data_IF_114110208785
#
_entry.id   IF_114110208785
#
_cell.length_a   1.000
_cell.length_b   1.000
_cell.length_c   1.000
_cell.angle_alpha   90.00
_cell.angle_beta   90.00
_cell.angle_gamma   90.00
#
_symmetry.space_group_name_H-M   'P 1'
#
loop_
_entity.id
_entity.type
_entity.pdbx_description
1 polymer ?
#
# COMPACT_ATOMS: atom_id res chain seq x y z
N UNK A 1 40.44 28.44 -51.91
CA UNK A 1 39.79 27.01 -51.85
C UNK A 1 39.47 25.94 -50.26
N UNK A 2 40.95 25.69 -49.64
CA UNK A 2 40.91 24.41 -48.72
C UNK A 2 40.26 25.33 -47.55
N UNK A 3 40.52 26.65 -46.72
CA UNK A 3 39.86 26.75 -46.00
C UNK A 3 38.67 26.81 -45.93
N UNK A 4 37.95 26.79 -46.89
CA UNK A 4 36.06 26.39 -47.50
C UNK A 4 35.88 24.85 -46.82
N UNK A 5 36.51 24.35 -47.49
CA UNK A 5 36.35 22.83 -47.31
C UNK A 5 36.43 22.22 -46.14
N UNK A 6 37.57 22.58 -45.14
CA UNK A 6 37.47 21.90 -43.71
C UNK A 6 36.64 22.57 -43.03
N UNK A 7 36.40 24.25 -43.15
CA UNK A 7 34.90 24.83 -42.43
C UNK A 7 34.10 23.94 -42.34
N UNK A 8 33.36 23.89 -43.77
CA UNK A 8 32.46 23.07 -43.92
C UNK A 8 32.33 20.95 -43.42
N UNK A 9 33.25 20.66 -43.51
CA UNK A 9 33.60 19.62 -42.98
C UNK A 9 33.59 19.45 -41.26
N UNK A 10 34.19 20.60 -41.10
CA UNK A 10 34.01 20.39 -39.34
C UNK A 10 32.41 21.11 -38.85
N UNK A 11 31.78 21.65 -39.29
CA UNK A 11 30.63 22.24 -39.48
C UNK A 11 29.49 21.21 -39.53
N UNK A 12 29.48 19.87 -40.88
CA UNK A 12 28.81 19.07 -40.89
C UNK A 12 29.14 17.64 -40.03
N UNK A 13 30.23 17.82 -39.34
CA UNK A 13 30.44 16.51 -38.33
C UNK A 13 30.13 17.14 -36.67
N UNK A 14 30.19 18.53 -37.02
CA UNK A 14 29.84 18.49 -35.35
C UNK A 14 28.38 19.29 -35.24
N UNK A 15 27.99 19.32 -36.38
CA UNK A 15 26.30 19.89 -36.16
C UNK A 15 25.72 18.35 -36.11
N UNK A 16 26.18 16.83 -37.06
CA UNK A 16 25.54 15.92 -36.91
C UNK A 16 25.59 15.36 -35.78
N UNK A 17 26.77 15.52 -34.75
CA UNK A 17 27.13 14.88 -34.01
C UNK A 17 26.18 15.30 -32.86
N UNK A 18 26.06 17.31 -32.64
CA UNK A 18 25.06 17.38 -31.89
C UNK A 18 23.35 17.22 -31.78
N UNK A 19 23.34 16.75 -32.93
CA UNK A 19 22.13 16.47 -33.10
C UNK A 19 21.75 15.19 -32.75
N UNK A 20 22.56 14.22 -33.04
CA UNK A 20 23.04 12.77 -33.13
C UNK A 20 22.73 12.41 -31.31
N UNK A 21 23.32 13.28 -30.34
CA UNK A 21 23.49 13.10 -29.04
C UNK A 21 22.07 14.13 -28.50
N UNK A 22 21.58 15.18 -29.03
CA UNK A 22 20.50 16.06 -28.61
C UNK A 22 19.40 14.87 -28.66
N UNK A 23 18.86 14.14 -30.35
CA UNK A 23 18.06 13.38 -30.03
C UNK A 23 18.56 11.96 -29.26
N UNK A 24 19.56 11.29 -28.57
CA UNK A 24 19.55 10.20 -28.19
C UNK A 24 19.32 10.77 -27.00
N UNK A 25 20.06 11.99 -25.83
CA UNK A 25 19.65 12.06 -24.92
C UNK A 25 17.76 12.51 -24.66
N UNK A 26 17.19 13.24 -26.09
CA UNK A 26 16.13 13.05 -25.40
C UNK A 26 15.24 12.29 -25.37
N UNK A 27 15.65 10.42 -26.33
CA UNK A 27 14.63 9.40 -26.25
C UNK A 27 14.95 9.29 -24.94
N UNK A 28 16.70 9.15 -24.62
CA UNK A 28 16.81 8.43 -22.93
C UNK A 28 16.37 9.30 -21.92
N UNK A 29 15.56 10.51 -21.77
CA UNK A 29 14.55 11.03 -21.05
C UNK A 29 12.97 10.61 -21.03
N UNK A 30 12.85 10.50 -22.29
CA UNK A 30 11.34 9.85 -22.50
C UNK A 30 11.53 8.27 -21.84
N UNK A 31 12.75 7.74 -22.39
CA UNK A 31 12.44 5.91 -21.64
C UNK A 31 12.59 5.99 -19.95
N UNK A 32 13.13 7.06 -19.57
CA UNK A 32 13.56 7.63 -18.47
C UNK A 32 11.89 7.74 -17.55
N UNK A 33 11.31 8.52 -18.06
CA UNK A 33 10.14 9.14 -17.71
C UNK A 33 9.03 7.73 -17.58
N UNK A 34 8.79 7.10 -18.69
CA UNK A 34 8.20 5.88 -18.55
C UNK A 34 8.29 5.19 -18.05
N UNK A 35 9.58 4.75 -17.50
CA UNK A 35 9.83 3.62 -16.63
C UNK A 35 9.51 4.47 -15.34
N UNK A 36 9.52 5.42 -15.00
CA UNK A 36 9.38 6.29 -13.66
C UNK A 36 7.77 6.42 -13.14
N UNK A 37 6.90 6.44 -14.60
CA UNK A 37 5.34 6.49 -14.27
C UNK A 37 4.97 5.00 -13.87
N UNK A 38 5.78 3.80 -14.14
CA UNK A 38 5.20 2.73 -14.17
C UNK A 38 5.45 2.61 -11.97
N UNK A 39 6.48 3.45 -11.75
CA UNK A 39 6.75 3.33 -9.97
C UNK A 39 5.51 4.24 -9.34
N UNK A 40 4.72 5.01 -10.02
CA UNK A 40 3.97 5.82 -9.30
C UNK A 40 2.63 5.70 -9.43
N UNK A 41 2.05 4.99 -10.05
CA UNK A 41 0.93 3.74 -9.45
C UNK A 41 1.17 3.08 -7.87
N UNK A 42 1.31 4.26 -6.75
CA UNK A 42 1.04 4.01 -5.33
C UNK A 42 -0.91 3.88 -5.25
N UNK A 43 -1.36 3.13 -5.25
CA UNK A 43 -2.50 2.64 -5.13
C UNK A 43 -2.67 2.05 -3.41
N UNK A 44 -3.39 3.68 -2.49
CA UNK A 44 -4.03 2.71 -1.06
C UNK A 44 -5.64 3.00 -1.36
N UNK A 45 -6.19 1.76 -1.63
CA UNK A 45 -7.79 1.43 -1.54
C UNK A 45 -7.98 0.89 -0.31
N UNK A 46 -9.59 1.74 0.29
CA UNK A 46 -10.14 0.87 1.54
C UNK A 46 -11.09 0.48 0.70
N UNK A 47 -11.14 -1.13 1.15
CA UNK A 47 -12.91 -1.56 0.92
C UNK A 47 -13.30 -1.62 2.38
N UNK A 48 -14.53 -1.11 2.20
CA UNK A 48 -15.59 -0.95 3.23
C UNK A 48 -16.59 -2.43 2.60
N UNK A 49 -17.13 -2.29 1.35
CA UNK A 49 -17.82 -3.08 0.94
C UNK A 49 -17.45 -4.30 -0.06
N UNK A 50 -17.58 -4.99 -0.41
CA UNK A 50 -17.27 -6.09 -1.52
C UNK A 50 -17.24 -5.50 -2.79
N UNK A 51 -18.28 -4.72 -2.71
CA UNK A 51 -18.37 -4.26 -4.38
C UNK A 51 -17.25 -3.36 -4.96
N UNK A 52 -15.81 -2.80 -4.01
CA UNK A 52 -14.95 -1.78 -4.44
C UNK A 52 -13.78 -2.35 -4.89
N UNK A 53 -13.27 -1.84 -5.86
CA UNK A 53 -12.87 -2.28 -7.50
C UNK A 53 -11.61 -2.88 -6.98
N UNK A 54 -11.38 -3.47 -5.78
CA UNK A 54 -10.28 -4.36 -5.57
C UNK A 54 -11.04 -5.93 -6.11
N UNK A 55 -10.16 -6.50 -7.13
CA UNK A 55 -10.37 -8.09 -7.11
C UNK A 55 -10.58 -8.61 -6.25
N UNK A 56 -11.34 -8.49 -5.39
CA UNK A 56 -11.45 -9.81 -4.14
C UNK A 56 -12.11 -11.51 -5.32
N UNK A 57 -11.34 -12.13 -4.36
CA UNK A 57 -12.12 -13.59 -5.02
C UNK A 57 -13.55 -13.93 -4.77
N UNK A 58 -14.33 -14.78 -5.09
CA UNK A 58 -15.39 -15.31 -4.54
C UNK A 58 -15.88 -15.45 -3.39
N UNK A 59 -14.54 -16.30 -2.63
CA UNK A 59 -14.59 -16.85 -1.40
C UNK A 59 -14.14 -15.47 -0.36
N UNK A 60 -13.18 -15.02 -0.78
CA UNK A 60 -13.38 -13.05 0.28
C UNK A 60 -14.03 -12.33 0.29
N UNK A 61 -14.42 -12.10 -1.36
CA UNK A 61 -16.04 -11.72 -1.01
C UNK A 61 -17.01 -12.09 -0.23
N UNK A 62 -17.59 -13.53 -0.61
CA UNK A 62 -18.08 -13.91 0.54
C UNK A 62 -17.97 -13.83 2.03
N UNK A 63 -16.76 -13.87 2.62
CA UNK A 63 -16.13 -13.68 3.87
C UNK A 63 -16.32 -12.22 4.21
N UNK A 64 -16.00 -11.04 3.03
CA UNK A 64 -16.40 -9.87 3.92
C UNK A 64 -17.44 -9.82 3.91
N UNK A 65 -18.37 -9.64 2.82
CA UNK A 65 -19.64 -9.22 3.47
C UNK A 65 -20.58 -10.01 4.61
N UNK A 66 -19.97 -11.51 4.90
CA UNK A 66 -20.42 -11.76 6.51
C UNK A 66 -19.87 -11.03 7.24
N UNK A 67 -18.56 -10.33 7.28
CA UNK A 67 -18.50 -8.99 8.25
C UNK A 67 -19.64 -8.04 8.68
N UNK A 68 -20.12 -7.56 7.87
CA UNK A 68 -21.45 -6.38 8.05
C UNK A 68 -20.36 -4.92 7.93
N UNK A 69 -19.40 -4.67 7.27
CA UNK A 69 -19.16 -3.04 7.84
C UNK A 69 -18.52 -3.40 8.89
N UNK A 70 -17.99 -4.10 9.66
CA UNK A 70 -17.48 -4.79 11.10
C UNK A 70 -15.80 -4.74 10.68
N UNK A 71 -15.32 -5.21 9.56
CA UNK A 71 -14.13 -5.04 9.15
C UNK A 71 -13.77 -4.27 7.85
N UNK A 72 -12.52 -3.47 7.79
CA UNK A 72 -11.79 -2.43 7.07
C UNK A 72 -10.93 -3.53 6.23
N UNK A 73 -10.47 -3.23 5.15
CA UNK A 73 -9.29 -3.93 4.35
C UNK A 73 -8.95 -2.66 4.09
N UNK A 74 -7.49 -2.01 4.41
CA UNK A 74 -6.81 -1.49 3.64
C UNK A 74 -5.67 -2.01 2.30
N UNK A 75 -5.66 -1.67 1.46
CA UNK A 75 -4.99 -2.61 0.36
C UNK A 75 -4.29 -1.48 -0.10
N UNK A 76 -2.64 -1.90 0.31
CA UNK A 76 -1.53 -1.31 -0.22
C UNK A 76 -0.96 -1.65 -1.03
N UNK A 77 -0.99 -1.53 -2.54
CA UNK A 77 0.11 -1.51 -3.96
C UNK A 77 0.89 -0.75 -4.47
N UNK A 78 1.74 -1.43 -4.96
CA UNK A 78 3.11 -0.33 -5.41
C UNK A 78 4.31 0.00 -4.83
N UNK A 79 5.37 0.61 -4.99
CA UNK A 79 6.30 0.99 -4.35
C UNK A 79 6.00 2.40 -3.66
N UNK A 80 5.38 2.48 -2.32
CA UNK A 80 5.23 3.19 -0.98
C UNK A 80 5.95 4.36 -0.60
N UNK A 81 6.62 4.95 -1.12
CA UNK A 81 7.29 6.19 -0.95
C UNK A 81 7.02 7.56 0.17
N UNK A 82 5.67 7.87 -0.66
CA UNK A 82 5.23 9.35 -0.46
C UNK A 82 3.37 8.68 -0.43
N UNK A 83 2.44 9.39 0.11
CA UNK A 83 1.08 9.64 0.02
C UNK A 83 0.42 8.44 0.64
N UNK A 84 0.93 7.84 1.58
CA UNK A 84 0.13 6.60 2.59
C UNK A 84 -0.47 7.55 3.58
N UNK A 85 0.06 8.44 4.21
CA UNK A 85 -0.70 9.36 5.24
C UNK A 85 -2.06 9.60 4.94
N UNK A 86 -1.61 10.98 3.59
CA UNK A 86 -2.91 11.18 3.12
C UNK A 86 -4.33 10.66 3.17
N UNK A 87 -3.36 9.31 2.11
CA UNK A 87 -4.72 8.13 2.00
C UNK A 87 -5.47 7.50 3.77
N UNK A 88 -4.66 7.34 4.37
CA UNK A 88 -5.23 6.73 5.27
C UNK A 88 -5.97 7.74 6.20
N UNK A 89 -5.55 9.01 6.05
CA UNK A 89 -6.21 10.37 6.69
C UNK A 89 -7.59 10.69 6.34
N UNK A 90 -7.67 10.58 5.01
CA UNK A 90 -8.85 10.63 4.13
C UNK A 90 -9.93 9.27 4.73
N UNK A 91 -9.67 7.86 4.89
CA UNK A 91 -10.30 6.93 4.99
C UNK A 91 -10.82 6.86 6.64
N UNK A 92 -9.97 7.54 7.61
CA UNK A 92 -10.42 7.69 8.91
C UNK A 92 -11.54 7.10 9.59
N UNK A 93 -13.08 8.01 8.84
CA UNK A 93 -14.61 7.69 9.53
C UNK A 93 -14.61 6.32 9.20
N UNK A 94 -14.02 5.47 7.79
CA UNK A 94 -14.55 4.24 7.84
C UNK A 94 -13.36 3.29 8.52
N UNK A 95 -12.34 3.23 9.16
CA UNK A 95 -11.77 3.10 10.51
C UNK A 95 -12.44 2.86 12.00
N UNK A 96 -12.69 4.35 11.87
CA UNK A 96 -13.51 4.50 12.82
C UNK A 96 -14.70 3.66 13.31
N UNK A 97 -15.51 2.72 12.74
CA UNK A 97 -16.55 2.28 12.25
C UNK A 97 -16.42 0.84 12.58
N UNK A 98 -14.85 0.10 12.18
CA UNK A 98 -14.75 -0.93 12.17
C UNK A 98 -14.20 -1.73 13.40
N UNK A 99 -14.55 -2.60 13.91
CA UNK A 99 -13.69 -3.49 14.62
C UNK A 99 -12.41 -4.33 14.76
N UNK A 100 -12.24 -4.50 13.16
CA UNK A 100 -11.28 -5.42 12.75
C UNK A 100 -10.47 -4.52 11.97
N UNK A 101 -9.11 -4.38 11.44
CA UNK A 101 -8.45 -3.53 10.49
C UNK A 101 -7.20 -4.66 9.98
N UNK A 102 -7.51 -4.79 8.47
CA UNK A 102 -6.61 -5.48 7.66
C UNK A 102 -5.83 -4.81 6.88
N UNK A 103 -4.53 -5.26 7.24
CA UNK A 103 -3.72 -3.98 6.35
C UNK A 103 -3.15 -5.14 5.59
N UNK A 104 -3.36 -4.76 4.42
CA UNK A 104 -3.19 -5.84 3.33
C UNK A 104 -1.54 -4.80 2.26
N UNK A 105 -0.39 -5.76 2.61
CA UNK A 105 1.36 -5.14 2.25
C UNK A 105 1.54 -6.20 1.03
N UNK A 106 0.74 -7.32 0.63
CA UNK A 106 0.99 -8.28 -0.55
C UNK A 106 2.18 -7.48 -1.37
N UNK A 107 1.15 -6.75 -2.01
CA UNK A 107 1.89 -5.79 -3.46
C UNK A 107 2.49 -4.77 -3.24
N UNK A 108 3.09 -4.40 -1.94
CA UNK A 108 4.31 -3.62 -1.99
C UNK A 108 5.54 -4.13 -1.50
N UNK A 109 6.46 -3.84 -2.68
CA UNK A 109 7.74 -4.36 -3.16
C UNK A 109 8.58 -3.71 -2.04
N UNK A 110 8.31 -2.47 -1.67
CA UNK A 110 9.20 -1.79 -1.20
C UNK A 110 8.35 -0.32 -0.31
N UNK A 111 8.96 0.07 1.05
CA UNK A 111 8.22 0.96 1.89
C UNK A 111 9.15 1.78 2.20
N UNK A 112 9.01 2.94 1.63
CA UNK A 112 10.06 4.19 2.41
C UNK A 112 9.87 4.70 3.68
N UNK A 113 10.09 5.74 4.36
CA UNK A 113 10.49 5.79 5.67
C UNK A 113 9.05 6.43 6.13
N UNK A 114 8.74 7.81 4.96
CA UNK A 114 7.49 8.43 5.73
C UNK A 114 6.45 7.77 5.58
N UNK A 115 6.25 6.64 4.54
CA UNK A 115 4.95 5.53 4.35
C UNK A 115 5.22 4.53 5.56
N UNK A 116 6.49 4.12 6.10
CA UNK A 116 6.74 3.30 7.25
C UNK A 116 6.14 4.25 9.00
N UNK A 117 6.48 5.29 8.97
CA UNK A 117 5.66 6.19 10.06
C UNK A 117 4.53 6.55 10.18
N UNK A 118 3.61 6.62 8.90
CA UNK A 118 2.50 6.95 8.46
C UNK A 118 1.41 5.05 8.89
N UNK A 119 2.01 4.26 8.31
CA UNK A 119 1.56 3.12 8.97
C UNK A 119 1.81 2.24 10.11
N UNK A 120 3.03 2.86 10.75
CA UNK A 120 2.81 2.81 12.70
C UNK A 120 2.23 3.94 12.81
N UNK A 121 1.51 4.49 12.76
CA UNK A 121 1.02 5.66 13.84
C UNK A 121 -0.76 5.02 13.09
N UNK A 122 -0.98 4.46 11.82
CA UNK A 122 -2.43 4.16 11.86
C UNK A 122 -2.73 2.90 12.79
N UNK A 123 -1.32 2.05 12.81
CA UNK A 123 -1.85 0.75 13.80
C UNK A 123 -1.93 0.94 15.03
N UNK A 124 -0.42 1.97 15.72
CA UNK A 124 -0.78 2.32 16.85
C UNK A 124 -2.25 3.21 17.26
N UNK A 125 -3.23 4.14 16.23
CA UNK A 125 -4.02 4.70 16.57
C UNK A 125 -5.24 3.63 16.62
N UNK A 126 -5.38 2.81 15.48
CA UNK A 126 -6.56 2.00 15.79
C UNK A 126 -6.08 0.96 16.91
N UNK A 127 -4.92 0.82 17.43
CA UNK A 127 -4.78 -0.36 18.76
C UNK A 127 -4.78 0.39 19.92
N UNK A 128 -4.91 2.15 20.19
CA UNK A 128 -5.36 2.89 21.07
C UNK A 128 -6.77 3.05 21.02
N UNK A 129 -7.56 2.70 19.84
CA UNK A 129 -8.96 2.71 20.06
C UNK A 129 -9.77 1.14 20.37
N UNK A 130 -9.06 0.60 20.54
CA UNK A 130 -9.64 -0.83 20.77
C UNK A 130 -9.35 -2.12 20.10
N UNK A 131 -9.13 -1.52 18.72
CA UNK A 131 -9.32 -2.60 17.52
C UNK A 131 -8.26 -3.59 17.02
N UNK A 132 -8.80 -4.68 16.63
CA UNK A 132 -7.91 -5.90 16.66
C UNK A 132 -7.42 -5.21 15.19
N UNK A 133 -6.21 -5.53 14.95
CA UNK A 133 -5.56 -5.65 13.40
C UNK A 133 -4.84 -6.99 12.97
N UNK A 134 -4.07 -6.66 11.48
CA UNK A 134 -4.54 -7.87 11.04
C UNK A 134 -3.50 -7.88 10.13
N UNK A 135 -2.47 -8.15 9.38
CA UNK A 135 -1.14 -8.08 8.64
C UNK A 135 -1.25 -9.64 7.68
N UNK A 136 -1.57 -8.59 6.14
CA UNK A 136 -1.48 -9.87 5.23
C UNK A 136 0.06 -9.46 4.65
N UNK A 137 0.63 -10.28 3.76
CA UNK A 137 1.74 -10.17 2.79
C UNK A 137 2.37 -9.69 3.41
N UNK A 138 3.51 -9.72 4.46
CA UNK A 138 4.15 -8.71 4.70
C UNK A 138 5.68 -9.78 4.73
N UNK A 139 6.24 -9.53 4.02
CA UNK A 139 7.22 -10.21 3.58
C UNK A 139 8.79 -9.61 3.29
N UNK A 140 10.02 -10.10 3.50
CA UNK A 140 11.37 -9.57 2.79
C UNK A 140 11.55 -8.41 3.87
N UNK A 141 11.82 -7.34 2.86
CA UNK A 141 12.54 -5.97 3.65
C UNK A 141 10.82 -5.08 4.07
N UNK A 142 9.80 -5.49 3.60
CA UNK A 142 8.57 -4.61 4.08
C UNK A 142 8.52 -4.94 5.43
N UNK A 143 8.48 -6.99 6.25
CA UNK A 143 8.72 -7.16 7.04
C UNK A 143 9.62 -6.30 8.13
N UNK A 144 10.62 -6.93 8.27
CA UNK A 144 11.71 -6.33 8.62
C UNK A 144 11.57 -4.92 9.48
N UNK A 145 11.12 -4.19 7.94
CA UNK A 145 11.07 -2.60 8.52
C UNK A 145 9.85 -2.47 9.45
N UNK A 146 8.42 -2.61 9.39
CA UNK A 146 8.00 -2.53 10.30
C UNK A 146 8.20 -3.14 11.43
N UNK A 147 9.28 -4.32 11.68
CA UNK A 147 9.54 -5.25 12.81
C UNK A 147 10.32 -4.14 13.61
N UNK A 148 11.33 -3.43 13.03
CA UNK A 148 12.17 -2.67 13.43
C UNK A 148 11.21 -0.75 14.44
N UNK A 149 10.16 -0.79 13.22
CA UNK A 149 9.86 0.32 14.27
C UNK A 149 8.60 0.24 15.02
N UNK A 150 8.59 -1.22 15.53
CA UNK A 150 8.18 -1.78 16.99
C UNK A 150 6.16 -1.96 16.50
N UNK A 151 6.05 -1.86 15.38
CA UNK A 151 4.70 -2.54 15.51
C UNK A 151 4.51 -4.11 16.00
N UNK A 152 5.13 -4.93 16.27
CA UNK A 152 5.32 -6.13 17.32
C UNK A 152 4.90 -5.61 18.52
N UNK A 153 4.74 -4.11 18.77
CA UNK A 153 4.13 -4.23 20.05
C UNK A 153 2.43 -3.75 20.41
N UNK A 154 2.08 -3.95 19.07
CA UNK A 154 0.69 -3.49 18.89
C UNK A 154 0.20 -4.43 17.92
N UNK A 155 0.59 -5.77 17.34
CA UNK A 155 0.26 -6.56 16.47
C UNK A 155 0.95 -8.20 16.37
N UNK A 156 0.55 -8.78 17.58
CA UNK A 156 0.94 -10.20 17.49
C UNK A 156 1.39 -10.96 16.77
N UNK A 157 2.53 -11.69 16.35
CA UNK A 157 2.96 -12.23 15.35
C UNK A 157 1.61 -13.34 14.84
N UNK A 158 1.13 -13.86 15.52
CA UNK A 158 -0.45 -14.74 14.99
C UNK A 158 -1.40 -14.03 14.19
N UNK A 159 -1.35 -12.60 14.37
CA UNK A 159 -2.08 -11.89 13.38
C UNK A 159 -1.44 -11.44 12.32
N UNK A 160 -0.34 -12.10 11.82
CA UNK A 160 0.45 -11.70 10.56
C UNK A 160 0.59 -12.69 9.58
N UNK A 161 -0.47 -12.97 8.04
CA UNK A 161 -1.04 -13.85 7.58
C UNK A 161 -0.20 -13.04 6.57
N UNK A 162 -0.07 -14.75 5.40
CA UNK A 162 0.30 -14.87 3.84
C UNK A 162 -0.69 -14.61 3.37
N UNK A 163 -1.96 -14.84 3.37
CA UNK A 163 -2.95 -15.16 2.73
C UNK A 163 -4.41 -14.13 3.41
N UNK A 164 -4.69 -13.63 2.16
CA UNK A 164 -6.31 -12.62 2.81
C UNK A 164 -7.16 -13.37 3.15
N UNK A 165 -7.78 -14.80 2.44
CA UNK A 165 -8.65 -15.22 2.87
C UNK A 165 -8.36 -15.70 4.05
N UNK A 166 -7.30 -16.13 4.99
CA UNK A 166 -6.97 -16.85 5.98
C UNK A 166 -7.18 -15.29 7.09
N UNK A 167 -6.54 -14.10 6.70
CA UNK A 167 -6.75 -13.29 7.18
C UNK A 167 -8.69 -12.59 7.64
N UNK A 168 -9.38 -12.80 6.31
CA UNK A 168 -10.51 -12.47 6.31
C UNK A 168 -11.54 -13.46 7.12
N UNK A 169 -11.19 -14.66 7.39
CA UNK A 169 -11.81 -15.74 8.44
C UNK A 169 -11.43 -15.41 9.82
N UNK A 170 -9.91 -15.23 10.03
CA UNK A 170 -9.61 -14.64 11.17
C UNK A 170 -10.47 -14.15 11.87
N UNK A 171 -10.41 -12.54 10.97
CA UNK A 171 -10.91 -11.26 11.38
C UNK A 171 -12.91 -11.61 11.61
N UNK A 172 -13.42 -12.63 10.78
CA UNK A 172 -14.89 -12.52 11.25
C UNK A 172 -15.25 -13.64 12.57
N UNK A 173 -13.93 -14.43 12.71
CA UNK A 173 -13.67 -14.61 14.32
C UNK A 173 -13.39 -13.89 15.36
N UNK A 174 -12.46 -12.72 15.01
CA UNK A 174 -12.94 -11.64 16.14
C UNK A 174 -14.19 -11.09 16.43
N UNK A 175 -14.76 -10.98 15.16
CA UNK A 175 -15.85 -10.09 15.24
C UNK A 175 -17.08 -10.27 15.79
N UNK A 176 -17.13 -11.87 15.65
CA UNK A 176 -18.35 -12.70 16.76
C UNK A 176 -17.75 -12.54 17.79
N UNK A 177 -16.46 -12.44 18.33
CA UNK A 177 -16.22 -12.66 19.92
C UNK A 177 -16.71 -11.65 20.51
N UNK A 178 -16.47 -10.32 20.10
CA UNK A 178 -16.92 -8.48 20.54
C UNK A 178 -18.01 -8.79 20.46
N UNK A 179 -18.98 -9.34 19.87
CA UNK A 179 -20.65 -9.48 19.95
C UNK A 179 -21.31 -10.17 20.98
N UNK A 180 -20.58 -11.38 21.14
CA UNK A 180 -20.54 -11.93 22.28
C UNK A 180 -20.17 -11.46 23.58
N UNK A 181 -19.57 -10.91 24.07
CA UNK A 181 -18.74 -9.94 24.93
C UNK A 181 -19.49 -9.35 25.55
N UNK A 182 -20.38 -8.24 24.19
CA UNK A 182 -21.48 -7.12 24.71
C UNK A 182 -22.60 -7.52 24.64
N UNK A 183 -23.24 -8.72 24.60
CA UNK A 183 -24.12 -8.76 25.20
C UNK A 183 -24.40 -9.44 26.59
N UNK A 184 -23.14 -9.58 27.24
CA UNK A 184 -23.06 -10.10 28.50
C UNK A 184 -23.00 -9.12 29.34
N UNK A 185 -22.36 -7.85 28.94
CA UNK A 185 -22.84 -6.48 29.44
C UNK A 185 -23.79 -5.98 29.76
N UNK A 186 -25.15 -6.26 29.18
CA UNK A 186 -26.05 -5.37 28.68
C UNK A 186 -27.39 -6.06 29.94
N UNK A 187 -26.93 -7.32 30.50
CA UNK A 187 -27.78 -7.93 31.59
C UNK A 187 -27.61 -8.29 33.06
N UNK A 188 -26.05 -7.55 33.48
CA UNK A 188 -26.22 -7.33 34.67
C UNK A 188 -26.04 -5.82 35.02
N UNK A 189 -27.52 -4.91 34.76
CA UNK A 189 -27.82 -3.81 35.09
C UNK A 189 -29.20 -3.89 35.47
#
# INVERSE_FOLDING_TARGET
>A
GALIMYGVMFLTVFVDLIIAVGVGVFIANILTIERLSHFQAQDVKTITDADDAIVLNDEEKALFDQANGRVVLFYLSGPMIFGVSKAIAREHSAIADSDVLILDISDVPMLGVTASLAIENAIKDAYEQGRKILIVGASGKVKRRLEKLGVLNFVSREHWFMNRAEALSRALALVDTYAVSGSNTQQSQ
#
